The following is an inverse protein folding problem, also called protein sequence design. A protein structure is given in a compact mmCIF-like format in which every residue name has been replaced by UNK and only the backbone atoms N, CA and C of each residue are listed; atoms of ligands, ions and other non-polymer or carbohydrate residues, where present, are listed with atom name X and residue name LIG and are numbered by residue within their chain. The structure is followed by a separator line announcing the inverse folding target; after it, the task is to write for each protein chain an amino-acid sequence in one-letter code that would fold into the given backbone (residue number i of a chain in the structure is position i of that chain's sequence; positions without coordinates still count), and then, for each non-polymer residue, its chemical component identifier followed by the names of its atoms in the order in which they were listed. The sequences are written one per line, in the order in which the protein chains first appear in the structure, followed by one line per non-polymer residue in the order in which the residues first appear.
data_IF_507663745942
#
_entry.id   IF_507663745942
#
_cell.length_a   1.000
_cell.length_b   1.000
_cell.length_c   1.000
_cell.angle_alpha   90.00
_cell.angle_beta   90.00
_cell.angle_gamma   90.00
#
_symmetry.space_group_name_H-M   'P 1'
#
loop_
_entity.id
_entity.type
_entity.pdbx_description
1 polymer ?
#
# COMPACT_ATOMS: atom_id res chain seq x y z
N UNK A 1 5.28 -25.39 25.79
CA UNK A 1 5.08 -24.79 24.83
C UNK A 1 5.95 -23.01 24.83
N UNK A 2 6.14 -22.35 23.25
CA UNK A 2 6.81 -21.32 23.39
C UNK A 2 5.73 -19.93 23.93
N UNK A 3 6.50 -19.05 25.19
CA UNK A 3 5.87 -17.73 25.56
C UNK A 3 5.41 -17.04 24.64
N UNK A 4 4.14 -16.42 24.54
CA UNK A 4 3.53 -15.52 23.79
C UNK A 4 4.35 -14.07 24.08
N UNK A 5 4.89 -13.68 23.03
CA UNK A 5 5.69 -12.40 23.15
C UNK A 5 4.53 -11.29 23.34
N UNK A 6 4.71 -10.40 24.38
CA UNK A 6 4.64 -9.24 24.82
C UNK A 6 4.28 -8.28 23.79
N UNK A 7 3.46 -6.87 23.80
CA UNK A 7 3.06 -6.11 22.43
C UNK A 7 4.61 -5.26 22.25
N UNK A 8 5.16 -5.19 23.06
CA UNK A 8 6.68 -4.12 23.59
C UNK A 8 7.42 -4.98 22.27
N UNK A 9 7.80 -6.17 22.78
CA UNK A 9 8.51 -7.29 22.13
C UNK A 9 8.34 -7.58 20.96
N UNK A 10 6.95 -7.80 20.43
CA UNK A 10 5.99 -7.97 18.86
C UNK A 10 6.89 -6.41 18.03
N UNK A 11 6.21 -5.77 18.55
CA UNK A 11 6.89 -4.06 17.83
C UNK A 11 8.26 -3.60 18.00
N UNK A 12 9.17 -3.94 19.05
CA UNK A 12 10.37 -3.82 18.37
C UNK A 12 11.33 -4.55 17.57
N UNK A 13 10.82 -6.16 17.45
CA UNK A 13 10.50 -6.84 16.09
C UNK A 13 10.71 -6.78 14.75
N UNK A 14 9.60 -5.34 14.76
CA UNK A 14 9.62 -4.82 13.39
C UNK A 14 10.35 -4.09 13.02
N UNK A 15 11.70 -4.33 11.96
CA UNK A 15 12.19 -3.66 10.96
C UNK A 15 11.83 -2.68 9.85
N UNK A 16 12.35 -1.25 10.12
CA UNK A 16 11.78 -0.35 9.16
C UNK A 16 12.74 -0.27 7.78
N UNK A 17 13.26 -1.54 7.53
CA UNK A 17 14.08 -2.05 6.10
C UNK A 17 14.85 -3.84 6.22
N UNK A 18 14.64 -3.67 5.09
CA UNK A 18 14.69 -5.26 4.86
C UNK A 18 14.05 -6.29 5.15
N UNK A 19 12.72 -5.84 5.32
CA UNK A 19 11.33 -6.75 5.64
C UNK A 19 11.79 -7.81 4.77
N UNK A 20 10.62 -9.08 4.98
CA UNK A 20 10.34 -10.06 4.37
C UNK A 20 10.33 -9.61 3.14
N UNK A 21 9.05 -8.94 2.63
CA UNK A 21 8.44 -8.44 1.82
C UNK A 21 9.40 -7.63 0.50
N UNK A 22 10.04 -6.76 0.87
CA UNK A 22 11.40 -6.46 0.54
C UNK A 22 12.24 -7.54 0.00
N UNK A 23 13.20 -8.37 0.78
CA UNK A 23 13.99 -9.06 0.12
C UNK A 23 13.12 -10.22 -1.01
N UNK A 24 12.22 -10.50 -0.91
CA UNK A 24 11.40 -10.94 -1.57
C UNK A 24 11.46 -10.44 -2.63
N UNK A 25 10.88 -9.46 -2.98
CA UNK A 25 10.90 -8.49 -4.32
C UNK A 25 12.49 -8.47 -5.17
N UNK A 26 13.19 -8.07 -4.29
CA UNK A 26 14.57 -8.17 -4.64
C UNK A 26 15.07 -9.48 -5.21
N UNK A 27 14.98 -10.59 -4.66
CA UNK A 27 15.27 -11.90 -4.43
C UNK A 27 14.80 -12.29 -5.88
N UNK A 28 13.65 -12.06 -6.13
CA UNK A 28 12.70 -12.43 -7.49
C UNK A 28 13.28 -11.37 -8.81
N UNK A 29 13.22 -9.89 -8.83
CA UNK A 29 13.81 -9.39 -9.76
C UNK A 29 15.07 -9.43 -9.88
N UNK A 30 16.46 -10.08 -8.99
CA UNK A 30 17.66 -10.12 -9.22
C UNK A 30 18.05 -11.60 -10.18
N UNK A 31 16.91 -12.70 -10.13
CA UNK A 31 16.91 -13.70 -10.79
C UNK A 31 16.86 -13.51 -12.11
N UNK A 32 15.92 -12.36 -12.18
CA UNK A 32 15.60 -12.21 -13.34
C UNK A 32 16.20 -10.91 -14.16
N UNK A 33 17.14 -10.57 -14.00
CA UNK A 33 18.75 -10.13 -14.20
C UNK A 33 18.31 -8.43 -13.83
N UNK A 34 17.30 -8.16 -13.48
CA UNK A 34 17.33 -6.56 -12.81
C UNK A 34 18.49 -6.33 -11.99
N UNK A 35 18.67 -5.18 -12.61
CA UNK A 35 19.71 -4.18 -11.47
C UNK A 35 19.24 -2.76 -10.98
N UNK A 36 18.79 -2.95 -9.61
CA UNK A 36 18.86 -1.70 -8.97
C UNK A 36 19.59 -1.49 -7.97
N UNK A 37 18.94 0.03 -7.74
CA UNK A 37 19.98 0.18 -5.79
C UNK A 37 18.79 0.03 -4.67
N UNK A 38 19.74 0.26 -3.54
CA UNK A 38 18.89 0.51 -2.64
C UNK A 38 20.01 1.38 -1.61
N UNK A 39 19.05 1.47 -0.18
CA UNK A 39 19.31 2.99 0.69
C UNK A 39 20.16 4.17 -0.22
N UNK A 40 19.63 5.00 -1.32
CA UNK A 40 20.04 5.93 -1.58
C UNK A 40 19.03 7.09 -0.93
N UNK A 41 19.86 7.93 -0.84
CA UNK A 41 18.75 9.19 -0.41
C UNK A 41 18.29 9.70 -1.50
N UNK A 42 16.59 9.41 -1.71
CA UNK A 42 15.73 10.22 -2.24
C UNK A 42 14.19 9.92 -1.46
N UNK A 43 13.12 10.92 -1.71
CA UNK A 43 12.11 11.51 -1.18
C UNK A 43 11.70 10.08 -0.90
N UNK A 44 11.41 9.67 0.51
CA UNK A 44 10.77 8.91 1.02
C UNK A 44 11.51 7.20 1.46
N UNK A 45 12.70 7.37 0.54
CA UNK A 45 13.69 6.17 1.20
C UNK A 45 13.21 5.08 0.22
N UNK A 46 13.06 4.96 -1.16
CA UNK A 46 12.45 4.08 -1.92
C UNK A 46 13.01 2.51 -1.41
N UNK A 47 12.74 1.55 -1.38
CA UNK A 47 13.49 0.08 -1.47
C UNK A 47 13.96 -0.08 -2.52
N UNK A 48 13.63 -0.06 -3.71
CA UNK A 48 14.29 -0.02 -4.97
C UNK A 48 14.50 1.05 -5.66
N UNK A 49 15.48 0.88 -6.50
CA UNK A 49 15.58 2.27 -7.59
C UNK A 49 16.31 2.03 -8.40
N UNK A 50 15.14 2.43 -9.74
CA UNK A 50 16.49 1.61 -10.83
C UNK A 50 16.23 3.28 -11.67
N UNK A 51 17.97 4.04 -11.28
CA UNK A 51 18.30 4.68 -11.95
C UNK A 51 18.08 5.32 -13.27
N UNK A 52 18.62 4.31 -14.17
CA UNK A 52 18.36 4.37 -15.90
C UNK A 52 16.93 4.84 -16.19
N UNK A 53 16.17 4.18 -15.73
CA UNK A 53 14.43 4.63 -15.88
C UNK A 53 13.85 5.40 -15.08
N UNK A 54 14.78 6.02 -14.12
CA UNK A 54 14.13 7.36 -12.90
C UNK A 54 13.03 6.51 -12.54
N UNK A 55 12.76 5.04 -12.24
CA UNK A 55 11.55 4.55 -11.12
C UNK A 55 12.63 4.39 -9.70
N UNK A 56 11.55 4.58 -8.77
CA UNK A 56 11.51 4.77 -7.34
C UNK A 56 10.74 3.91 -7.21
N UNK A 57 10.79 2.99 -6.33
CA UNK A 57 9.80 1.49 -5.73
C UNK A 57 9.92 1.31 -4.43
N UNK A 58 8.57 1.20 -3.95
CA UNK A 58 8.43 1.09 -2.44
C UNK A 58 7.09 0.11 -2.56
N UNK A 59 7.40 -0.73 -1.23
CA UNK A 59 6.62 -2.12 -1.01
C UNK A 59 5.90 -1.44 0.49
N UNK A 60 4.82 -1.08 0.31
CA UNK A 60 3.98 -0.98 1.53
C UNK A 60 2.88 -2.05 2.18
N UNK A 61 3.42 -1.64 3.53
CA UNK A 61 2.73 -2.89 4.26
C UNK A 61 1.54 -2.42 4.82
N UNK A 62 0.80 -3.50 4.56
CA UNK A 62 -0.98 -3.30 4.14
C UNK A 62 -1.09 -2.67 5.53
N UNK A 63 -0.68 -2.78 6.79
CA UNK A 63 -1.05 -2.28 8.62
C UNK A 63 -0.90 -0.68 8.30
N UNK A 64 0.11 -0.54 7.67
CA UNK A 64 1.37 0.96 7.99
C UNK A 64 0.60 1.91 6.92
N UNK A 65 0.26 1.59 5.73
CA UNK A 65 0.27 2.35 5.03
C UNK A 65 -1.37 2.44 4.50
N UNK A 66 -2.40 1.59 5.23
CA UNK A 66 -3.95 1.82 5.08
C UNK A 66 -4.32 0.91 4.02
N UNK A 67 -4.02 -0.43 3.56
CA UNK A 67 -4.46 -0.85 2.67
C UNK A 67 -6.21 -1.07 2.94
N UNK A 68 -6.93 -0.71 2.28
CA UNK A 68 -8.32 -0.87 1.56
C UNK A 68 -8.77 -2.34 1.63
N UNK A 69 -7.91 -3.70 1.88
CA UNK A 69 -8.26 -5.00 1.71
C UNK A 69 -7.56 -5.93 2.93
N UNK A 70 -6.80 -5.24 3.68
CA UNK A 70 -6.02 -6.10 4.57
C UNK A 70 -5.79 -5.43 6.30
N UNK A 71 -6.10 -4.20 5.87
CA UNK A 71 -5.96 -2.86 6.73
C UNK A 71 -6.76 -3.45 8.04
N UNK A 72 -6.45 -3.51 9.49
CA UNK A 72 -7.05 -3.90 11.00
C UNK A 72 -6.69 -2.98 11.74
N UNK A 73 -7.70 -2.40 11.96
CA UNK A 73 -8.12 -1.05 12.90
C UNK A 73 -7.90 -1.79 14.47
N UNK A 74 -6.61 -1.38 15.35
CA UNK A 74 -6.69 -2.04 16.70
C UNK A 74 -7.86 -1.60 17.46
N UNK A 75 -8.27 -2.85 18.31
CA UNK A 75 -9.53 -2.11 19.62
C UNK A 75 -8.73 -1.10 20.44
N UNK A 76 -7.36 -1.11 20.59
CA UNK A 76 -6.84 -0.68 21.73
C UNK A 76 -5.82 0.51 20.77
N UNK A 77 -6.03 2.30 21.95
CA UNK A 77 -5.52 3.65 21.87
C UNK A 77 -5.72 3.52 20.01
N UNK A 78 -6.73 3.55 19.62
CA UNK A 78 -7.48 3.81 18.56
C UNK A 78 -7.60 5.21 17.72
N UNK A 79 -7.24 6.14 18.78
CA UNK A 79 -6.95 7.74 18.23
C UNK A 79 -5.33 7.87 17.49
N UNK A 80 -4.78 7.53 18.73
CA UNK A 80 -3.51 7.13 18.19
C UNK A 80 -3.41 6.29 17.15
N UNK A 81 -3.95 5.19 16.53
CA UNK A 81 -3.53 4.61 15.67
C UNK A 81 -4.40 4.97 14.44
N UNK A 82 -5.18 5.80 14.27
CA UNK A 82 -5.79 6.22 13.27
C UNK A 82 -5.04 7.67 12.54
N UNK A 83 -4.50 8.53 14.04
CA UNK A 83 -3.76 10.02 13.72
C UNK A 83 -2.33 9.04 13.17
N UNK A 84 -1.92 8.03 13.73
CA UNK A 84 -0.78 7.55 12.92
C UNK A 84 -0.94 6.70 11.39
N UNK A 85 -1.89 6.23 11.52
CA UNK A 85 -2.52 5.85 9.60
C UNK A 85 -2.01 6.83 8.86
N UNK A 86 -3.69 8.23 9.23
CA UNK A 86 -3.08 9.49 8.32
C UNK A 86 -2.18 9.85 7.79
N UNK A 87 -1.63 10.00 9.06
CA UNK A 87 -0.18 10.91 8.79
C UNK A 87 0.77 10.16 8.11
N UNK A 88 0.84 8.71 8.03
CA UNK A 88 1.56 7.84 7.07
C UNK A 88 1.71 8.11 5.73
N UNK A 89 -0.14 7.94 5.35
CA UNK A 89 -0.44 8.05 3.93
C UNK A 89 -0.50 9.50 3.38
N UNK A 90 -0.86 10.67 4.18
CA UNK A 90 -0.16 11.98 4.25
C UNK A 90 1.06 12.13 3.55
N UNK A 91 2.27 11.68 4.38
CA UNK A 91 3.63 11.97 3.91
C UNK A 91 3.86 10.71 2.83
N UNK A 92 3.15 9.62 2.54
CA UNK A 92 3.05 9.05 1.39
C UNK A 92 2.60 9.48 0.12
N UNK A 93 2.14 10.45 0.11
CA UNK A 93 1.05 11.29 -0.47
C UNK A 93 2.34 12.30 -1.13
N UNK A 94 2.88 12.84 -0.30
CA UNK A 94 3.12 13.89 -0.40
C UNK A 94 4.90 13.61 -0.92
N UNK A 95 5.64 12.43 -0.41
CA UNK A 95 6.91 11.97 -0.80
C UNK A 95 6.63 11.51 -2.63
N UNK A 96 5.36 10.82 -3.05
CA UNK A 96 4.72 10.68 -4.16
C UNK A 96 4.96 11.66 -5.46
N UNK A 97 4.21 13.11 -4.88
CA UNK A 97 4.11 13.97 -5.65
C UNK A 97 5.86 14.43 -5.44
N UNK A 98 6.72 14.70 -4.35
CA UNK A 98 8.23 15.22 -4.54
C UNK A 98 8.66 13.99 -5.33
N UNK A 99 8.99 13.45 -5.68
CA UNK A 99 9.12 12.70 -6.73
C UNK A 99 8.95 12.67 -8.04
N UNK A 100 7.68 12.83 -7.98
CA UNK A 100 6.95 12.54 -9.35
C UNK A 100 7.59 14.45 -9.90
N UNK A 101 7.44 15.46 -8.98
CA UNK A 101 8.64 17.15 -9.38
C UNK A 101 9.39 16.55 -9.35
N UNK A 102 10.32 15.87 -9.09
CA UNK A 102 11.76 15.46 -9.25
C UNK A 102 11.91 14.57 -10.83
N UNK A 103 10.69 14.30 -11.73
CA UNK A 103 10.54 13.31 -12.67
C UNK A 103 11.05 12.15 -12.65
N UNK A 104 10.75 11.58 -11.21
CA UNK A 104 10.33 10.02 -10.78
C UNK A 104 9.45 9.19 -11.35
N UNK A 105 9.85 8.06 -11.69
CA UNK A 105 8.22 7.01 -11.48
C UNK A 105 8.42 7.17 -10.84
N UNK A 106 7.18 6.98 -9.99
CA UNK A 106 6.86 6.60 -8.39
C UNK A 106 6.10 5.10 -8.94
N UNK A 107 6.36 3.90 -8.07
CA UNK A 107 5.98 2.44 -8.53
C UNK A 107 5.37 1.89 -6.41
N UNK A 108 4.22 1.73 -6.63
CA UNK A 108 4.30 1.18 -4.95
C UNK A 108 3.29 0.12 -4.87
N UNK A 109 3.93 -1.13 -4.48
CA UNK A 109 3.71 -2.55 -4.42
C UNK A 109 3.19 -2.50 -2.87
N UNK A 110 1.96 -3.38 -2.89
CA UNK A 110 1.38 -3.99 -1.47
C UNK A 110 2.25 -4.83 -1.04
N UNK A 111 2.62 -5.34 -0.24
CA UNK A 111 3.00 -6.59 0.96
C UNK A 111 2.50 -7.73 -0.19
N UNK A 112 0.72 -7.60 0.05
CA UNK A 112 0.19 -8.38 -0.13
C UNK A 112 0.48 -9.37 -1.54
N UNK A 113 0.23 -8.40 -2.26
CA UNK A 113 0.65 -8.81 -4.11
C UNK A 113 1.47 -9.14 -4.25
N UNK A 114 2.82 -9.20 -3.41
CA UNK A 114 4.20 -10.06 -3.77
C UNK A 114 3.74 -11.48 -3.36
N UNK A 115 2.98 -12.10 -2.71
CA UNK A 115 2.53 -13.89 -2.52
C UNK A 115 2.44 -14.19 -4.18
N UNK A 116 1.92 -13.25 -5.01
CA UNK A 116 1.82 -13.71 -6.61
C UNK A 116 2.98 -12.41 -7.28
N UNK A 117 4.05 -12.88 -7.27
CA UNK A 117 5.25 -12.21 -8.15
C UNK A 117 5.17 -11.61 -9.63
N UNK A 118 4.54 -12.54 -10.09
CA UNK A 118 5.11 -12.10 -11.59
C UNK A 118 4.19 -11.05 -12.46
N UNK A 119 3.17 -10.87 -12.08
CA UNK A 119 2.48 -9.18 -12.73
C UNK A 119 3.10 -8.63 -12.02
N UNK A 120 3.74 -8.45 -10.60
CA UNK A 120 4.98 -7.03 -9.75
C UNK A 120 5.66 -6.71 -10.90
N UNK A 121 6.63 -8.45 -11.29
CA UNK A 121 8.07 -8.51 -11.83
C UNK A 121 7.51 -7.87 -13.21
N UNK A 122 6.69 -7.86 -14.27
CA UNK A 122 6.11 -7.59 -15.39
C UNK A 122 5.81 -6.32 -15.12
N UNK A 123 5.14 -5.80 -14.33
CA UNK A 123 5.17 -3.79 -14.16
C UNK A 123 6.24 -3.49 -14.19
N UNK A 124 7.23 -4.06 -13.42
CA UNK A 124 8.75 -3.25 -12.86
C UNK A 124 9.56 -3.36 -14.82
N UNK A 125 9.10 -4.58 -15.07
CA UNK A 125 9.75 -4.67 -16.37
C UNK A 125 8.90 -3.44 -17.27
N UNK A 126 8.25 -3.13 -17.48
CA UNK A 126 7.78 -2.21 -18.58
C UNK A 126 8.16 -1.15 -18.08
N UNK A 127 7.89 -0.38 -16.66
CA UNK A 127 8.33 0.59 -16.48
C UNK A 127 9.96 1.36 -16.00
N UNK A 128 10.68 0.18 -16.41
CA UNK A 128 12.24 0.22 -16.29
C UNK A 128 12.30 0.58 -18.40
N UNK A 129 11.14 0.10 -18.78
CA UNK A 129 11.57 0.00 -20.55
C UNK A 129 10.78 1.13 -21.02
N UNK A 130 9.95 1.55 -20.19
CA UNK A 130 8.71 2.83 -20.95
C UNK A 130 9.42 4.29 -20.72
N UNK A 131 10.31 5.21 -21.57
CA UNK A 131 10.80 6.21 -21.20
C UNK A 131 9.55 7.61 -20.67
N UNK A 132 8.51 7.46 -21.28
CA UNK A 132 7.00 8.67 -21.52
C UNK A 132 6.44 8.25 -20.30
N UNK A 133 6.08 7.72 -19.35
CA UNK A 133 5.49 7.62 -18.50
C UNK A 133 5.91 7.97 -17.13
N UNK A 134 5.19 9.08 -16.31
CA UNK A 134 5.96 9.45 -14.78
C UNK A 134 5.11 9.15 -13.64
N UNK A 135 3.98 8.22 -13.83
CA UNK A 135 3.75 7.76 -12.61
C UNK A 135 3.08 6.32 -12.73
N UNK A 136 3.16 5.32 -11.83
CA UNK A 136 2.62 3.81 -11.90
C UNK A 136 2.51 3.69 -10.66
N UNK A 137 0.77 3.22 -10.35
CA UNK A 137 0.68 1.90 -9.50
C UNK A 137 0.78 0.62 -9.92
N UNK A 138 1.41 -0.53 -9.63
CA UNK A 138 1.09 -1.65 -9.34
C UNK A 138 -0.70 -1.57 -9.18
N UNK A 139 -1.91 -1.78 -10.18
CA UNK A 139 -2.40 -2.54 -10.21
C UNK A 139 -2.25 -3.68 -11.02
N UNK A 140 -1.55 -4.52 -9.60
CA UNK A 140 -1.13 -5.56 -9.72
C UNK A 140 -2.75 -6.89 -9.95
N UNK A 141 -3.11 -6.90 -11.53
CA UNK A 141 -4.29 -7.04 -11.71
C UNK A 141 -5.75 -6.39 -11.48
N UNK A 142 -6.57 -6.28 -12.32
CA UNK A 142 -8.30 -5.43 -11.68
C UNK A 142 -8.82 -7.13 -11.07
N UNK A 143 -8.48 -7.89 -10.75
CA UNK A 143 -8.42 -8.64 -10.10
C UNK A 143 -9.05 -8.01 -8.05
N UNK A 144 -9.96 -7.74 -8.51
CA UNK A 144 -10.67 -8.01 -7.17
C UNK A 144 -10.14 -6.97 -5.98
N UNK A 145 -10.44 -5.64 -6.14
CA UNK A 145 -11.49 -4.98 -4.85
C UNK A 145 -13.00 -5.88 -5.85
N UNK A 146 -12.46 -6.94 -5.16
CA UNK A 146 -14.21 -7.43 -5.40
C UNK A 146 -15.45 -6.48 -5.66
N UNK A 147 -16.33 -7.16 -6.44
CA UNK A 147 -17.82 -6.51 -6.21
C UNK A 147 -18.16 -6.60 -5.07
N UNK A 148 -17.66 -7.40 -4.34
CA UNK A 148 -17.92 -7.01 -2.67
C UNK A 148 -16.38 -6.80 -2.00
N UNK A 149 -15.87 -5.39 -1.72
CA UNK A 149 -15.84 -4.74 -0.89
C UNK A 149 -16.48 -5.09 0.48
N UNK A 150 -16.66 -6.53 0.58
CA UNK A 150 -17.09 -6.78 1.70
C UNK A 150 -18.38 -6.01 3.04
N UNK A 151 -19.26 -5.49 2.56
CA UNK A 151 -19.41 -4.34 2.77
C UNK A 151 -20.06 -3.26 2.77
N UNK A 152 -19.03 -2.81 2.44
CA UNK A 152 -18.70 -0.90 2.02
C UNK A 152 -19.30 -0.55 0.31
N UNK A 153 -20.13 -1.22 -0.20
CA UNK A 153 -20.58 -0.68 -1.49
C UNK A 153 -19.83 -1.42 -2.75
N UNK A 154 -18.86 -1.79 -2.61
CA UNK A 154 -18.01 -2.71 -4.01
C UNK A 154 -17.27 -1.84 -4.72
N UNK A 155 -16.91 -2.08 -5.89
CA UNK A 155 -16.27 -1.52 -6.92
C UNK A 155 -16.50 -0.04 -7.28
N UNK A 156 -18.11 -0.13 -7.73
CA UNK A 156 -18.78 0.81 -8.26
C UNK A 156 -18.69 2.56 -7.80
N UNK A 157 -18.50 1.91 -6.36
CA UNK A 157 -18.26 3.45 -5.45
C UNK A 157 -17.18 4.03 -5.31
N UNK A 158 -16.27 3.19 -5.48
CA UNK A 158 -14.77 4.32 -5.64
C UNK A 158 -14.14 4.88 -7.33
N UNK A 159 -14.64 3.66 -7.95
CA UNK A 159 -15.14 4.42 -9.19
C UNK A 159 -15.55 6.25 -9.50
N UNK A 160 -16.47 6.62 -8.62
CA UNK A 160 -16.73 7.69 -8.46
C UNK A 160 -16.05 8.63 -8.08
N UNK A 161 -14.51 8.94 -7.83
CA UNK A 161 -13.95 9.92 -7.52
C UNK A 161 -13.64 10.33 -8.89
N UNK A 162 -12.16 9.55 -9.55
CA UNK A 162 -11.59 10.48 -10.40
C UNK A 162 -11.57 9.21 -11.60
N UNK A 163 -12.49 7.55 -11.75
CA UNK A 163 -12.02 7.01 -12.17
C UNK A 163 -10.40 5.47 -11.84
N UNK A 164 -9.90 6.23 -10.93
CA UNK A 164 -8.46 5.56 -9.85
C UNK A 164 -9.31 4.80 -9.20
N UNK A 165 -8.61 3.50 -8.88
CA UNK A 165 -9.06 2.55 -7.76
C UNK A 165 -7.95 2.50 -6.84
N UNK A 166 -6.28 3.42 -7.08
CA UNK A 166 -5.72 3.79 -6.18
C UNK A 166 -6.05 4.60 -4.89
N UNK A 167 -6.51 3.33 -3.98
CA UNK A 167 -7.27 4.57 -2.90
C UNK A 167 -6.02 3.93 -1.19
N UNK A 168 -6.25 4.81 -0.15
CA UNK A 168 -5.37 3.99 0.80
C UNK A 168 -6.73 5.06 2.10
N UNK A 169 -6.20 3.85 2.96
CA UNK A 169 -7.57 4.10 4.45
C UNK A 169 -7.15 4.92 4.97
N UNK A 170 -7.69 6.01 5.49
CA UNK A 170 -6.87 7.46 6.18
C UNK A 170 -8.03 7.32 7.59
N UNK A 171 -8.68 6.93 7.89
CA UNK A 171 -9.56 6.87 8.79
C UNK A 171 -10.34 5.43 9.27
N UNK A 172 -11.01 5.06 10.42
CA UNK A 172 -11.85 4.19 10.44
C UNK A 172 -12.35 4.16 11.88
N UNK A 173 -13.78 3.80 11.78
CA UNK A 173 -14.67 4.06 13.02
C UNK A 173 -14.83 3.35 13.32
N UNK A 174 -14.30 2.99 14.94
CA UNK A 174 -14.19 1.47 15.36
C UNK A 174 -13.28 0.84 15.07
N UNK A 175 -12.81 -0.84 15.63
CA UNK A 175 -12.00 -1.54 15.21
C UNK A 175 -12.72 -2.35 14.66
N UNK A 176 -11.66 -4.06 13.71
CA UNK A 176 -11.95 -4.63 13.08
C UNK A 176 -10.71 -4.90 11.79
N UNK A 177 -11.75 -5.96 11.03
CA UNK A 177 -10.11 -6.22 10.12
C UNK A 177 -11.30 -5.75 8.38
N UNK A 178 -10.48 -5.26 7.47
CA UNK A 178 -11.20 -5.09 6.06
C UNK A 178 -10.92 -5.96 5.15
N UNK A 179 -9.85 -7.36 5.76
CA UNK A 179 -10.54 -8.18 4.80
C UNK A 179 -11.66 -8.75 4.36
N UNK A 180 -11.78 -9.38 3.17
CA UNK A 180 -12.95 -9.82 3.28
C UNK A 180 -13.27 -10.84 4.00
N UNK A 181 -12.95 -11.87 4.07
CA UNK A 181 -14.00 -12.81 4.80
C UNK A 181 -13.71 -12.44 6.36
N UNK A 182 -13.44 -10.88 7.15
CA UNK A 182 -13.78 -11.08 8.23
C UNK A 182 -15.05 -10.90 8.86
N UNK A 183 -15.16 -11.50 10.40
CA UNK A 183 -16.75 -11.52 10.29
C UNK A 183 -16.39 -10.16 11.61
N UNK A 184 -15.39 -9.42 11.66
CA UNK A 184 -15.61 -8.31 12.87
C UNK A 184 -14.72 -7.15 11.50
N UNK A 185 -15.86 -6.23 11.30
CA UNK A 185 -15.62 -4.79 10.44
C UNK A 185 -15.82 -3.66 10.94
N UNK A 186 -15.11 -3.31 11.18
CA UNK A 186 -15.51 -1.07 11.34
C UNK A 186 -16.47 -0.61 10.76
N UNK A 187 -17.30 0.03 11.40
CA UNK A 187 -18.24 0.54 11.56
C UNK A 187 -18.70 1.54 10.12
N UNK A 188 -16.88 2.55 9.83
CA UNK A 188 -16.98 3.04 9.01
C UNK A 188 -15.74 3.28 8.43
N UNK A 189 -15.29 3.43 7.41
CA UNK A 189 -14.06 3.68 6.86
C UNK A 189 -13.75 5.33 5.88
N UNK A 190 -12.90 6.10 6.19
CA UNK A 190 -12.27 6.92 5.27
C UNK A 190 -11.35 6.59 4.35
N UNK A 191 -11.40 6.85 3.06
CA UNK A 191 -10.24 6.41 2.30
C UNK A 191 -10.07 7.96 1.64
N UNK A 192 -8.26 8.31 1.03
CA UNK A 192 -8.18 9.20 0.17
C UNK A 192 -8.28 8.51 -1.06
N UNK A 193 -8.41 9.11 -2.39
CA UNK A 193 -7.82 8.85 -3.49
C UNK A 193 -6.38 9.17 -4.29
N UNK A 194 -5.35 8.93 -4.48
CA UNK A 194 -4.21 9.60 -4.28
C UNK A 194 -3.97 10.00 -5.80
N UNK A 195 -4.63 9.79 -6.75
CA UNK A 195 -4.99 10.32 -8.04
C UNK A 195 -5.78 11.49 -7.76
N UNK A 196 -7.07 11.87 -7.44
CA UNK A 196 -7.75 13.11 -7.09
C UNK A 196 -7.44 14.24 -5.51
N UNK A 197 -6.97 12.88 -4.54
CA UNK A 197 -6.95 13.63 -3.60
C UNK A 197 -8.12 13.60 -2.74
N UNK A 198 -9.15 13.50 -3.38
CA UNK A 198 -10.53 13.31 -2.60
C UNK A 198 -10.58 12.52 -1.95
N UNK A 199 -11.02 12.90 -0.72
CA UNK A 199 -11.55 12.05 0.38
C UNK A 199 -12.82 11.36 0.50
N UNK A 200 -13.39 9.92 0.75
CA UNK A 200 -14.45 9.32 0.48
C UNK A 200 -14.68 8.58 2.02
N UNK A 201 -16.25 8.56 2.28
CA UNK A 201 -16.74 8.00 3.42
C UNK A 201 -17.47 7.06 3.34
N UNK A 202 -17.06 5.67 4.02
CA UNK A 202 -17.79 4.48 3.38
C UNK A 202 -18.55 3.85 4.71
N UNK A 203 -19.61 3.39 5.01
CA UNK A 203 -20.31 2.41 5.95
C UNK A 203 -20.52 1.59 5.57
N UNK A 204 -20.25 0.02 6.59
CA UNK A 204 -20.70 -1.03 6.38
C UNK A 204 -22.31 -1.20 6.36
N UNK A 205 -22.88 -1.68 5.29
CA UNK A 205 -23.71 -2.11 4.31
C UNK A 205 -24.61 -3.59 5.63
N UNK A 206 -24.57 -3.18 7.47
CA UNK A 206 -25.74 -4.46 8.14
C UNK A 206 -26.79 -4.37 7.57
N UNK A 207 -26.86 -5.71 6.32
CA UNK A 207 -28.25 -6.24 6.30
C UNK A 207 -28.40 -6.88 7.42
#
# INVERSE_FOLDING_TARGET
MPRKLTRSENMSRIRGKNTKPEVQLRKALWERGFRFRINIDLPGRPDLIFLKSRLAVFVDGCFWHGCPLHYSAPATRQEFWQKKLRDNVLRDIAVDDELISLNWKVLRIWQHDLKDIEPVISEVYELTETPEKTYFHIVSSPMMIAESAAGYGGIQSWLKCCGSIDVRVIGVSGHGSLRPNSRNKPEQIQVICRKCRNICNFKVDRQ
#
